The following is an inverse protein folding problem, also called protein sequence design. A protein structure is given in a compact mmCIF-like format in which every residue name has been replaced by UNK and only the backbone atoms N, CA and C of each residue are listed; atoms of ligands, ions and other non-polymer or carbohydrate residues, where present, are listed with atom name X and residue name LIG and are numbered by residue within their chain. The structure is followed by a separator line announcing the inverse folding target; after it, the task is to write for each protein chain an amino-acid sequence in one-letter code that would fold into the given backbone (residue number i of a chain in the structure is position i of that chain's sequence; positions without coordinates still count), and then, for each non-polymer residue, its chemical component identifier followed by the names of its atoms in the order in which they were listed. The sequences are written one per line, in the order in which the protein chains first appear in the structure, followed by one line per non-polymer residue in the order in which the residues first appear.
data_IF_640655040315
#
_entry.id   IF_640655040315
#
_cell.length_a   1.000
_cell.length_b   1.000
_cell.length_c   1.000
_cell.angle_alpha   90.00
_cell.angle_beta   90.00
_cell.angle_gamma   90.00
#
_symmetry.space_group_name_H-M   'P 1'
#
loop_
_entity.id
_entity.type
_entity.pdbx_description
1 polymer ?
#
# COMPACT_ATOMS: atom_id res chain seq x y z
N UNK A 1 -10.65 3.61 -17.34
CA UNK A 1 -11.58 2.21 -16.99
C UNK A 1 -10.70 1.54 -16.13
N UNK A 2 -9.88 0.79 -17.36
CA UNK A 2 -8.39 -0.20 -17.15
C UNK A 2 -7.51 0.29 -16.22
N UNK A 3 -7.15 1.50 -16.28
CA UNK A 3 -6.00 1.79 -15.11
C UNK A 3 -6.41 2.04 -13.84
N UNK A 4 -7.97 2.59 -13.39
CA UNK A 4 -8.85 2.31 -12.49
C UNK A 4 -8.63 0.75 -11.79
N UNK A 5 -8.87 -0.66 -12.53
CA UNK A 5 -9.08 -1.49 -12.39
C UNK A 5 -7.71 -2.35 -11.67
N UNK A 6 -6.25 -1.40 -13.00
CA UNK A 6 -5.15 -2.21 -12.61
C UNK A 6 -4.50 -1.45 -10.94
N UNK A 7 -5.09 -0.08 -10.88
CA UNK A 7 -4.88 0.53 -9.32
C UNK A 7 -5.05 -0.30 -8.28
N UNK A 8 -6.06 -0.81 -8.36
CA UNK A 8 -6.77 -1.37 -7.11
C UNK A 8 -6.44 -2.71 -7.04
N UNK A 9 -6.05 -3.16 -8.25
CA UNK A 9 -5.91 -4.69 -8.54
C UNK A 9 -4.24 -4.89 -7.50
N UNK A 10 -3.64 -3.72 -8.08
CA UNK A 10 -2.08 -3.61 -7.69
C UNK A 10 -2.09 -3.25 -6.18
N UNK A 11 -3.11 -2.10 -5.62
CA UNK A 11 -3.27 -2.17 -4.18
C UNK A 11 -2.98 -3.45 -3.48
N UNK A 12 -4.51 -3.78 -3.71
CA UNK A 12 -5.19 -4.96 -3.25
C UNK A 12 -4.22 -6.46 -3.42
N UNK A 13 -3.19 -6.56 -4.39
CA UNK A 13 -2.37 -7.64 -3.90
C UNK A 13 -0.74 -6.89 -3.43
N UNK A 14 -0.83 -5.63 -3.30
CA UNK A 14 0.44 -5.26 -2.43
C UNK A 14 -0.04 -5.76 -0.64
N UNK A 15 -1.65 -5.29 -0.66
CA UNK A 15 -1.88 -5.53 1.14
C UNK A 15 -1.52 -7.04 1.36
N UNK A 16 -2.23 -7.71 1.03
CA UNK A 16 -2.08 -9.36 0.76
C UNK A 16 -0.71 -9.92 0.57
N UNK A 17 -0.33 -9.44 -0.83
CA UNK A 17 1.29 -9.90 -0.41
C UNK A 17 2.35 -9.54 1.25
N UNK A 18 1.97 -7.90 1.41
CA UNK A 18 2.65 -8.08 2.47
C UNK A 18 2.19 -8.77 3.86
N UNK A 19 0.36 -8.67 4.16
CA UNK A 19 0.30 -9.95 5.18
C UNK A 19 0.45 -11.07 4.93
N UNK A 20 0.72 -11.87 3.83
CA UNK A 20 1.36 -13.03 3.34
C UNK A 20 2.39 -13.40 3.71
N UNK A 21 3.32 -12.19 3.60
CA UNK A 21 4.75 -11.96 4.11
C UNK A 21 5.20 -12.22 5.25
N UNK A 22 4.08 -11.36 6.63
CA UNK A 22 4.01 -11.53 7.71
C UNK A 22 3.37 -12.48 8.01
N UNK A 23 2.52 -13.74 8.23
CA UNK A 23 2.08 -14.38 8.00
C UNK A 23 3.51 -15.93 7.91
N UNK A 24 4.05 -15.42 6.98
CA UNK A 24 5.29 -16.58 6.06
C UNK A 24 6.36 -16.41 7.09
N UNK A 25 6.56 -15.35 7.33
CA UNK A 25 7.52 -14.42 8.34
C UNK A 25 7.79 -13.28 9.50
N UNK A 26 7.36 -13.67 9.99
CA UNK A 26 7.56 -12.79 11.36
C UNK A 26 8.44 -12.64 11.79
N UNK A 27 8.23 -10.88 12.48
CA UNK A 27 9.19 -10.28 13.03
C UNK A 27 10.09 -9.70 11.86
N UNK A 28 10.29 -9.74 10.55
CA UNK A 28 11.08 -9.12 9.67
C UNK A 28 10.99 -7.33 9.46
N UNK A 29 12.23 -6.80 10.85
CA UNK A 29 11.91 -5.76 10.39
C UNK A 29 13.58 -5.25 9.73
N UNK A 30 12.91 -4.66 8.46
CA UNK A 30 14.21 -3.20 7.96
C UNK A 30 14.24 -2.28 8.70
N UNK A 31 16.08 -2.39 9.18
CA UNK A 31 16.45 -1.29 10.04
C UNK A 31 17.53 -0.95 9.41
N UNK A 32 17.30 0.72 9.27
CA UNK A 32 18.46 1.60 8.44
C UNK A 32 18.53 2.77 10.19
N UNK A 33 20.12 2.40 10.31
CA UNK A 33 20.91 3.66 11.25
C UNK A 33 20.20 3.18 12.80
N UNK A 34 19.66 1.94 12.51
CA UNK A 34 19.06 1.55 14.17
C UNK A 34 17.90 1.69 14.37
N UNK A 35 17.13 3.06 13.37
CA UNK A 35 15.63 2.60 13.07
C UNK A 35 15.00 1.76 12.18
N UNK A 36 13.53 1.20 12.67
CA UNK A 36 12.61 0.76 12.03
C UNK A 36 11.88 1.60 10.75
N UNK A 37 12.15 1.06 9.91
CA UNK A 37 11.51 1.47 8.66
C UNK A 37 10.54 1.10 7.87
N UNK A 38 8.87 1.18 8.54
CA UNK A 38 7.88 0.86 8.19
C UNK A 38 7.43 1.07 6.97
N UNK A 39 7.03 -0.12 6.50
CA UNK A 39 6.68 -0.48 4.99
C UNK A 39 5.62 0.66 4.18
N UNK A 40 5.12 2.13 6.05
CA UNK A 40 4.47 3.12 4.97
C UNK A 40 5.23 3.85 4.01
N UNK A 41 6.75 4.07 4.90
CA UNK A 41 7.57 5.07 3.95
C UNK A 41 8.07 4.72 2.82
N UNK A 42 8.19 3.37 2.38
CA UNK A 42 8.44 3.04 1.09
C UNK A 42 7.12 3.32 0.32
N UNK A 43 5.97 3.29 0.93
CA UNK A 43 4.74 3.76 0.36
C UNK A 43 4.42 4.71 0.08
N UNK A 44 5.33 5.73 0.54
CA UNK A 44 5.33 7.49 0.09
C UNK A 44 6.21 7.33 -0.52
N UNK A 45 7.31 6.55 -0.53
CA UNK A 45 8.44 7.12 -1.98
C UNK A 45 7.59 6.19 -3.06
N UNK A 46 6.82 5.47 -3.43
CA UNK A 46 6.56 4.42 -4.48
C UNK A 46 5.45 5.61 -5.07
N UNK A 47 3.98 6.11 -4.11
CA UNK A 47 3.77 7.23 -4.37
C UNK A 47 4.29 8.46 -4.70
N UNK A 48 5.61 8.98 -5.02
CA UNK A 48 6.36 9.88 -5.42
C UNK A 48 6.57 8.92 -6.70
N UNK A 49 7.22 8.21 -6.63
CA UNK A 49 7.76 7.87 -7.79
C UNK A 49 6.84 7.17 -9.05
N UNK A 50 5.77 7.52 -8.38
CA UNK A 50 4.60 7.39 -9.59
C UNK A 50 4.73 8.45 -10.47
N UNK A 51 4.76 10.03 -10.21
CA UNK A 51 4.60 10.72 -11.23
C UNK A 51 5.85 10.80 -12.36
N UNK A 52 7.26 10.64 -12.13
CA UNK A 52 8.37 10.51 -12.95
C UNK A 52 8.16 9.29 -13.44
N UNK A 53 7.59 8.07 -13.10
CA UNK A 53 7.19 7.14 -13.59
C UNK A 53 5.94 6.98 -15.09
N UNK A 54 4.85 7.74 -14.50
CA UNK A 54 4.00 8.24 -15.66
C UNK A 54 4.44 8.62 -16.79
N UNK A 55 5.39 10.04 -16.66
CA UNK A 55 5.93 10.84 -17.66
C UNK A 55 6.48 9.59 -18.71
N UNK A 56 7.23 8.15 -18.41
CA UNK A 56 7.87 7.50 -19.48
C UNK A 56 6.92 6.48 -19.49
N UNK A 57 6.23 6.05 -18.94
CA UNK A 57 4.98 5.04 -19.00
C UNK A 57 3.82 4.96 -18.10
N UNK A 58 2.71 5.29 -18.62
CA UNK A 58 1.89 5.42 -18.29
C UNK A 58 1.53 4.40 -16.99
N UNK A 59 1.49 3.34 -17.61
CA UNK A 59 1.51 2.25 -16.44
C UNK A 59 2.53 1.89 -15.54
N UNK A 60 3.54 2.24 -15.56
CA UNK A 60 4.65 2.03 -14.52
C UNK A 60 3.75 2.83 -13.48
N UNK A 61 3.77 3.78 -13.78
CA UNK A 61 3.49 4.91 -12.79
C UNK A 61 1.78 4.30 -11.87
N UNK A 62 0.74 4.10 -12.87
CA UNK A 62 -0.08 3.51 -12.43
C UNK A 62 0.29 2.37 -11.38
N UNK A 63 1.23 1.12 -11.34
CA UNK A 63 1.41 0.09 -10.77
C UNK A 63 2.14 0.36 -9.47
N UNK A 64 3.16 1.89 -9.99
CA UNK A 64 3.75 2.33 -8.76
C UNK A 64 3.10 2.77 -8.03
N UNK A 65 1.86 3.68 -8.28
CA UNK A 65 0.69 4.42 -7.42
C UNK A 65 0.20 3.20 -6.63
N UNK A 66 -0.31 2.18 -7.28
CA UNK A 66 -1.26 1.42 -6.39
C UNK A 66 -0.46 0.60 -5.60
N UNK A 67 1.13 0.29 -5.89
CA UNK A 67 2.25 -0.12 -4.64
C UNK A 67 2.11 0.66 -3.46
N UNK A 68 2.23 1.96 -4.29
CA UNK A 68 2.88 2.80 -2.88
C UNK A 68 1.64 3.27 -1.89
N UNK A 69 0.42 2.95 -2.21
CA UNK A 69 -1.34 3.31 -1.67
C UNK A 69 -1.37 2.20 -1.04
N UNK A 70 -1.33 0.45 -1.48
CA UNK A 70 -1.29 -0.15 -0.50
C UNK A 70 -0.40 -0.74 0.44
N UNK A 71 1.41 -0.26 0.25
CA UNK A 71 1.97 0.25 1.72
C UNK A 71 1.45 0.76 2.34
N UNK A 72 1.23 2.12 2.15
CA UNK A 72 0.55 2.98 3.26
C UNK A 72 -0.74 2.85 3.62
N UNK A 73 -1.52 2.26 2.83
CA UNK A 73 -2.97 1.64 3.57
C UNK A 73 -2.74 0.76 4.72
N UNK A 74 -2.45 -0.11 4.28
CA UNK A 74 -2.07 -0.97 5.09
C UNK A 74 -1.12 -0.73 6.79
N UNK A 75 0.36 -0.22 6.43
CA UNK A 75 0.59 0.30 7.71
C UNK A 75 -0.17 1.84 8.23
N UNK A 76 -0.96 2.07 7.72
CA UNK A 76 -1.88 2.95 8.26
C UNK A 76 -3.09 1.79 9.01
N UNK A 77 -3.59 1.40 8.65
CA UNK A 77 -4.55 0.49 9.48
C UNK A 77 -3.82 -0.16 10.28
N UNK A 78 -2.04 -0.98 10.28
CA UNK A 78 -1.42 -1.53 11.40
C UNK A 78 -1.79 -0.31 12.97
N UNK A 79 -0.91 0.58 12.29
CA UNK A 79 -1.10 2.14 13.64
C UNK A 79 -1.89 2.33 14.32
N UNK A 80 -3.38 2.62 13.56
CA UNK A 80 -4.64 2.46 14.13
C UNK A 80 -4.86 1.63 14.76
N UNK A 81 -4.60 0.31 14.35
CA UNK A 81 -5.07 -0.86 15.91
C UNK A 81 -4.00 -0.74 16.68
N UNK A 82 -3.14 -0.08 16.78
CA UNK A 82 -1.99 0.22 18.28
C UNK A 82 -0.61 -0.02 17.75
N UNK A 83 -0.11 -0.89 16.54
CA UNK A 83 0.83 -0.36 15.92
C UNK A 83 2.31 -1.69 16.57
N UNK A 84 1.52 -2.65 17.33
CA UNK A 84 1.60 -3.09 18.61
C UNK A 84 2.60 -4.62 18.28
N UNK A 85 1.90 -5.49 17.38
CA UNK A 85 2.50 -6.84 16.72
C UNK A 85 2.44 -7.45 15.59
N UNK A 86 2.69 -8.27 14.98
CA UNK A 86 2.55 -9.15 13.85
C UNK A 86 1.00 -9.79 13.56
N UNK A 87 0.61 -10.44 15.00
CA UNK A 87 -0.43 -10.66 15.01
C UNK A 87 -1.84 -10.11 14.55
N UNK A 88 -1.47 -8.35 15.19
CA UNK A 88 -2.62 -7.49 14.30
C UNK A 88 -2.31 -7.05 13.08
N UNK A 89 -1.66 -7.50 11.56
CA UNK A 89 -2.18 -7.62 10.78
C UNK A 89 -3.17 -8.69 10.27
N UNK A 90 -3.51 -9.46 11.57
CA UNK A 90 -4.67 -10.70 10.52
C UNK A 90 -6.14 -10.58 12.09
N UNK A 91 -5.90 -9.38 12.77
CA UNK A 91 -6.88 -9.17 13.51
C UNK A 91 -8.24 -8.87 12.56
N UNK A 92 -9.43 -9.00 13.09
CA UNK A 92 -10.44 -8.87 12.21
C UNK A 92 -10.75 -7.26 11.85
N UNK A 93 -10.34 -6.61 13.12
CA UNK A 93 -10.44 -5.01 12.65
C UNK A 93 -9.68 -4.43 11.69
N UNK A 94 -8.62 -4.93 11.89
CA UNK A 94 -7.34 -5.02 10.68
C UNK A 94 -7.64 -5.47 9.71
N UNK A 95 -8.26 -6.34 9.64
CA UNK A 95 -8.66 -6.59 7.81
C UNK A 95 -9.87 -5.80 7.76
N UNK A 96 -10.83 -5.63 8.22
CA UNK A 96 -11.71 -4.70 7.95
C UNK A 96 -11.43 -2.75 7.34
N UNK A 97 -10.57 -2.43 8.02
CA UNK A 97 -9.84 -1.53 8.01
C UNK A 97 -9.03 -1.66 6.66
N UNK A 98 -7.88 -2.68 5.99
CA UNK A 98 -8.01 -2.54 4.80
C UNK A 98 -8.63 -2.44 3.88
N UNK A 99 -9.72 -3.32 4.36
CA UNK A 99 -10.57 -3.49 2.85
C UNK A 99 -11.49 -1.77 2.56
N UNK A 100 -11.67 -1.41 4.01
CA UNK A 100 -12.19 0.22 3.68
C UNK A 100 -11.37 1.31 3.52
N UNK A 101 -9.91 0.82 3.86
CA UNK A 101 -9.15 1.82 2.80
C UNK A 101 -8.99 1.76 1.17
N UNK A 102 -9.08 0.02 1.16
CA UNK A 102 -9.18 -0.25 -0.53
C UNK A 102 -10.43 0.14 -1.32
N UNK A 103 -12.01 -0.01 -0.72
CA UNK A 103 -12.96 0.71 -0.96
C UNK A 103 -13.01 2.52 -1.15
N UNK A 104 -11.94 2.77 -0.67
CA UNK A 104 -12.06 4.15 -0.37
C UNK A 104 -10.61 4.79 -1.70
N UNK A 105 -9.92 3.95 -2.09
CA UNK A 105 -8.87 3.75 -3.44
C UNK A 105 -9.95 3.67 -4.34
N UNK A 106 -10.87 2.72 -4.00
CA UNK A 106 -11.57 2.21 -5.52
C UNK A 106 -12.63 3.32 -5.56
N UNK A 107 -13.24 3.88 -4.71
CA UNK A 107 -14.20 4.89 -4.85
C UNK A 107 -13.46 6.82 -5.37
N UNK A 108 -11.88 6.95 -4.96
CA UNK A 108 -11.34 7.83 -5.86
C UNK A 108 -10.59 7.26 -7.20
N UNK A 109 -10.58 6.08 -7.73
CA UNK A 109 -9.12 5.90 -8.63
C UNK A 109 -9.44 6.57 -9.80
N UNK A 110 -10.48 6.97 -10.39
CA UNK A 110 -10.29 7.58 -11.60
C UNK A 110 -9.54 8.93 -11.20
N UNK A 111 -9.82 9.71 -9.78
CA UNK A 111 -9.24 10.96 -9.68
C UNK A 111 -7.38 10.58 -9.22
N UNK A 112 -7.35 9.34 -8.80
CA UNK A 112 -6.01 9.13 -8.42
C UNK A 112 -5.34 8.48 -9.58
N UNK A 113 -5.80 8.20 -10.63
CA UNK A 113 -5.21 7.92 -11.94
C UNK A 113 -5.17 9.17 -12.75
N UNK A 114 -6.24 10.03 -12.32
CA UNK A 114 -5.79 11.60 -13.61
C UNK A 114 -4.88 12.29 -12.96
N UNK A 115 -4.43 11.93 -11.80
CA UNK A 115 -3.32 13.22 -10.92
C UNK A 115 -2.57 12.80 -11.01
N UNK A 116 -1.86 11.58 -12.33
CA UNK A 116 -0.36 11.74 -13.04
C UNK A 116 -0.28 12.19 -14.22
N UNK A 117 -1.41 12.42 -14.71
CA UNK A 117 -1.35 13.44 -15.97
C UNK A 117 -1.30 14.97 -15.40
#
# INVERSE_FOLDING_TARGET
MEDGLLLISVSTLTIVGIRLGVWLIPEVDIKLFRRVIHHFWFGIFFIFLSFPLSAVNHTLGVVALGVGLGLAADELVFMLHGGGRDKQYWTVPSVVGSAALLLSIASFQTSLVNFLY
#
